data_IF_790053649479
#
_entry.id   IF_790053649479
#
_cell.length_a   1.000
_cell.length_b   1.000
_cell.length_c   1.000
_cell.angle_alpha   90.00
_cell.angle_beta   90.00
_cell.angle_gamma   90.00
#
_symmetry.space_group_name_H-M   'P 1'
#
loop_
_entity.id
_entity.type
_entity.pdbx_description
1 polymer ?
#
# COMPACT_ATOMS: atom_id res chain seq x y z
N UNK A 1 10.80 26.78 -44.43
CA UNK A 1 11.81 27.61 -44.79
C UNK A 1 12.36 26.90 -43.43
N UNK A 2 13.71 26.69 -43.07
CA UNK A 2 14.69 26.59 -42.79
C UNK A 2 14.33 25.21 -40.72
N UNK A 3 14.95 24.71 -41.14
CA UNK A 3 15.29 23.42 -40.19
C UNK A 3 16.42 24.19 -38.79
N UNK A 4 16.30 24.46 -37.71
CA UNK A 4 17.69 23.97 -36.69
C UNK A 4 17.25 23.17 -35.78
N UNK A 5 18.40 22.24 -36.20
CA UNK A 5 18.38 21.36 -35.01
C UNK A 5 19.99 21.69 -34.56
N UNK A 6 19.97 21.33 -32.99
CA UNK A 6 20.86 21.49 -32.18
C UNK A 6 21.32 20.36 -31.06
N UNK A 7 22.13 20.25 -30.85
CA UNK A 7 23.17 18.70 -30.94
C UNK A 7 22.80 17.93 -29.46
N UNK A 8 22.91 16.51 -29.26
CA UNK A 8 23.09 16.01 -27.95
C UNK A 8 24.16 16.46 -27.34
N UNK A 9 24.27 16.12 -26.29
CA UNK A 9 25.86 16.58 -25.47
C UNK A 9 26.15 15.17 -25.07
N UNK A 10 27.25 14.72 -25.46
CA UNK A 10 27.68 13.21 -25.21
C UNK A 10 29.13 13.42 -23.98
N UNK A 11 29.11 12.97 -22.81
CA UNK A 11 30.18 13.04 -22.11
C UNK A 11 30.17 11.82 -21.55
N UNK A 12 31.62 11.08 -21.97
CA UNK A 12 32.08 9.77 -21.12
C UNK A 12 32.66 10.20 -20.11
N UNK A 13 32.15 9.25 -19.10
CA UNK A 13 33.20 9.05 -17.59
C UNK A 13 33.48 7.45 -17.49
N UNK A 14 34.46 7.29 -17.93
CA UNK A 14 34.81 5.77 -17.53
C UNK A 14 36.05 5.65 -16.57
N UNK A 15 35.28 5.93 -15.03
CA UNK A 15 36.65 5.25 -14.20
C UNK A 15 35.67 4.18 -12.86
N UNK A 16 36.67 3.54 -12.54
CA UNK A 16 36.68 2.97 -11.42
C UNK A 16 36.81 1.51 -11.60
N UNK A 17 37.83 0.56 -11.75
CA UNK A 17 37.69 -1.11 -11.22
C UNK A 17 37.67 -1.12 -9.67
N UNK A 18 36.65 -2.41 -9.67
CA UNK A 18 36.86 -3.05 -8.58
C UNK A 18 36.73 -3.08 -7.09
N UNK A 19 35.78 -3.34 -6.56
CA UNK A 19 36.16 -4.29 -5.05
C UNK A 19 35.46 -5.29 -4.98
N UNK A 20 35.92 -6.31 -5.04
CA UNK A 20 34.88 -7.64 -4.70
C UNK A 20 35.44 -7.49 -2.73
N UNK A 21 34.38 -7.72 -2.28
CA UNK A 21 34.18 -7.94 -1.06
C UNK A 21 33.15 -9.15 -0.97
N UNK A 22 33.64 -10.23 -1.00
CA UNK A 22 33.06 -11.40 -0.27
C UNK A 22 33.08 -11.58 1.38
N UNK A 23 32.10 -10.85 1.71
CA UNK A 23 31.65 -11.49 3.17
C UNK A 23 31.02 -12.85 3.47
N UNK A 24 30.95 -14.20 3.37
CA UNK A 24 30.51 -15.35 3.80
C UNK A 24 30.32 -15.07 5.33
N UNK A 25 29.22 -14.37 5.57
CA UNK A 25 28.80 -14.24 7.36
C UNK A 25 27.87 -15.37 7.48
N UNK A 26 28.14 -16.65 8.33
CA UNK A 26 27.10 -17.63 8.37
C UNK A 26 26.44 -17.53 9.31
N UNK A 27 25.52 -18.19 9.23
CA UNK A 27 24.09 -18.34 10.54
C UNK A 27 24.34 -17.78 12.22
N UNK A 28 23.39 -17.32 12.48
CA UNK A 28 23.27 -17.62 13.95
C UNK A 28 22.08 -16.29 14.29
N UNK A 29 20.79 -17.74 14.45
CA UNK A 29 19.73 -16.78 14.98
C UNK A 29 19.69 -17.00 16.48
N UNK A 30 19.01 -15.63 17.18
CA UNK A 30 18.64 -16.25 18.75
C UNK A 30 17.00 -16.63 18.54
N UNK A 31 16.89 -18.20 18.73
CA UNK A 31 15.56 -18.65 19.24
C UNK A 31 15.24 -17.91 20.49
N UNK A 32 13.57 -17.10 20.89
CA UNK A 32 13.62 -16.85 22.04
C UNK A 32 12.82 -18.03 22.34
N UNK A 33 13.44 -19.25 23.01
CA UNK A 33 12.56 -19.74 23.75
C UNK A 33 12.12 -18.97 24.95
N UNK A 34 11.20 -18.69 25.46
CA UNK A 34 10.78 -18.68 26.77
C UNK A 34 9.59 -19.69 27.57
N UNK A 35 10.53 -20.62 27.96
CA UNK A 35 10.08 -21.48 28.77
C UNK A 35 10.56 -21.14 30.37
N UNK A 36 9.69 -20.74 31.09
CA UNK A 36 10.02 -20.35 32.33
C UNK A 36 8.63 -21.26 33.17
N UNK A 37 8.94 -22.18 34.29
CA UNK A 37 7.85 -23.02 34.57
C UNK A 37 6.66 -21.90 35.98
N UNK A 38 6.01 -23.18 35.82
CA UNK A 38 5.66 -23.15 37.65
C UNK A 38 4.49 -22.67 37.63
N UNK A 39 3.56 -22.96 38.52
CA UNK A 39 3.09 -24.15 39.28
C UNK A 39 1.49 -24.18 39.25
N UNK A 40 0.90 -24.99 39.14
CA UNK A 40 -0.32 -25.13 40.22
C UNK A 40 -1.54 -25.83 39.16
N UNK A 41 -1.51 -27.37 39.88
CA UNK A 41 -2.79 -28.24 39.46
C UNK A 41 -3.97 -27.14 39.82
N UNK A 42 -5.10 -27.58 38.70
CA UNK A 42 -6.34 -27.81 40.07
C UNK A 42 -7.75 -26.94 38.72
N UNK A 43 -7.97 -27.91 37.67
CA UNK A 43 -9.45 -27.17 37.54
C UNK A 43 -10.41 -26.82 38.47
N UNK A 44 -11.03 -25.97 39.12
CA UNK A 44 -12.50 -26.16 38.54
C UNK A 44 -13.14 -24.97 37.68
N UNK A 45 -14.31 -25.20 36.82
CA UNK A 45 -14.86 -24.31 36.63
C UNK A 45 -16.35 -24.08 37.79
N UNK A 46 -17.35 -23.05 37.82
CA UNK A 46 -17.32 -21.64 36.53
C UNK A 46 -17.56 -20.47 37.41
N UNK A 47 -17.84 -19.57 36.60
CA UNK A 47 -18.93 -18.38 36.29
C UNK A 47 -18.71 -17.24 37.48
N UNK A 48 -17.97 -16.06 37.10
CA UNK A 48 -19.06 -14.95 37.63
C UNK A 48 -18.50 -13.76 36.50
N UNK A 49 -19.33 -13.18 35.80
CA UNK A 49 -19.51 -12.31 35.04
C UNK A 49 -19.31 -10.94 35.97
N UNK A 50 -17.83 -10.21 35.29
CA UNK A 50 -18.26 -8.28 35.68
C UNK A 50 -17.93 -8.24 33.60
N UNK A 51 -19.13 -7.44 33.64
CA UNK A 51 -19.08 -6.42 32.18
C UNK A 51 -18.68 -5.03 32.83
N UNK A 52 -17.30 -5.02 31.60
CA UNK A 52 -16.95 -2.99 31.57
C UNK A 52 -17.59 -2.89 30.85
N UNK A 53 -18.44 -1.35 30.76
CA UNK A 53 -18.96 -0.81 29.30
C UNK A 53 -17.73 -0.60 28.66
N UNK A 54 -17.13 -0.97 27.83
CA UNK A 54 -16.42 -0.30 26.75
C UNK A 54 -17.09 0.70 25.94
N UNK A 55 -17.13 1.75 26.23
CA UNK A 55 -18.00 3.20 25.46
C UNK A 55 -17.09 3.07 24.32
N UNK A 56 -17.21 2.18 23.36
CA UNK A 56 -16.84 2.15 21.59
C UNK A 56 -17.21 3.49 20.93
N UNK A 57 -16.26 3.92 20.78
CA UNK A 57 -16.86 5.77 19.88
C UNK A 57 -16.71 4.65 18.58
N UNK A 58 -17.56 4.76 18.02
CA UNK A 58 -18.09 3.98 16.84
C UNK A 58 -17.95 5.68 16.39
N UNK A 59 -16.46 5.70 15.56
CA UNK A 59 -16.39 6.81 14.55
C UNK A 59 -17.31 6.25 13.33
N UNK A 60 -18.85 6.14 13.12
CA UNK A 60 -19.38 6.39 11.81
C UNK A 60 -19.09 7.50 11.16
N UNK A 61 -18.64 6.87 9.74
CA UNK A 61 -18.58 8.40 8.58
C UNK A 61 -20.02 8.10 8.14
N UNK A 62 -19.93 9.77 7.67
CA UNK A 62 -21.51 9.79 7.29
C UNK A 62 -21.48 9.71 5.89
N UNK A 63 -22.91 9.46 5.68
CA UNK A 63 -23.03 9.10 3.79
C UNK A 63 -22.25 10.03 2.74
N UNK A 64 -22.13 11.05 2.94
CA UNK A 64 -21.79 12.72 2.36
C UNK A 64 -20.00 11.88 2.19
N UNK A 65 -19.31 11.65 3.23
CA UNK A 65 -17.54 11.03 3.16
C UNK A 65 -17.91 9.72 2.36
N UNK A 66 -18.88 8.57 2.01
CA UNK A 66 -19.04 7.27 1.49
C UNK A 66 -18.80 7.85 -0.37
N UNK A 67 -20.09 9.17 -0.17
CA UNK A 67 -20.12 9.53 -1.88
C UNK A 67 -19.09 10.06 -2.01
N UNK A 68 -18.11 10.71 -1.35
CA UNK A 68 -16.71 11.56 -2.05
C UNK A 68 -15.81 10.64 -2.04
N UNK A 69 -15.71 9.52 -1.62
CA UNK A 69 -14.95 8.00 -1.43
C UNK A 69 -15.42 7.06 -2.96
N UNK A 70 -16.21 7.37 -3.15
CA UNK A 70 -17.07 7.01 -4.24
C UNK A 70 -16.58 7.86 -5.83
N UNK A 71 -16.76 9.01 -5.35
CA UNK A 71 -16.21 9.89 -6.88
C UNK A 71 -14.72 9.88 -7.27
N UNK A 72 -13.64 9.41 -5.80
CA UNK A 72 -12.19 9.40 -5.60
C UNK A 72 -11.91 7.96 -6.73
N UNK A 73 -12.70 7.12 -5.81
CA UNK A 73 -12.53 5.60 -6.49
C UNK A 73 -12.84 5.66 -7.84
N UNK A 74 -13.97 6.03 -8.38
CA UNK A 74 -14.16 6.46 -10.19
C UNK A 74 -13.39 7.04 -10.74
N UNK A 75 -12.52 8.05 -10.15
CA UNK A 75 -11.15 8.77 -10.89
C UNK A 75 -10.42 8.01 -10.89
N UNK A 76 -10.24 7.36 -9.51
CA UNK A 76 -8.80 6.40 -9.98
C UNK A 76 -8.77 4.80 -10.90
N UNK A 77 -9.92 4.44 -10.79
CA UNK A 77 -10.48 3.69 -11.75
C UNK A 77 -10.25 3.76 -12.98
N UNK A 78 -10.64 5.11 -13.93
CA UNK A 78 -10.24 5.84 -15.14
C UNK A 78 -8.60 5.76 -15.16
N UNK A 79 -8.10 6.11 -14.39
CA UNK A 79 -6.35 6.31 -14.26
C UNK A 79 -5.67 4.97 -14.55
N UNK A 80 -6.44 4.14 -13.53
CA UNK A 80 -5.96 2.78 -14.02
C UNK A 80 -6.22 1.93 -15.58
N UNK A 81 -7.25 1.97 -15.90
CA UNK A 81 -7.88 1.20 -17.07
C UNK A 81 -6.84 1.77 -18.37
N UNK A 82 -7.00 3.62 -17.86
CA UNK A 82 -6.56 4.67 -19.11
C UNK A 82 -4.55 4.61 -19.64
N UNK A 83 -4.22 3.80 -17.96
CA UNK A 83 -2.35 3.72 -18.33
C UNK A 83 -1.92 2.60 -18.26
N UNK A 84 -3.29 1.12 -17.73
CA UNK A 84 -2.99 0.22 -17.79
C UNK A 84 -1.82 -0.44 -16.95
N UNK A 85 -2.07 0.21 -15.32
CA UNK A 85 -1.41 -0.15 -14.46
C UNK A 85 -1.33 -1.35 -13.50
N UNK A 86 -2.26 -2.10 -14.04
CA UNK A 86 -2.22 -3.80 -13.77
C UNK A 86 -3.06 -4.44 -14.87
N UNK A 87 -2.82 -5.54 -14.79
CA UNK A 87 -3.72 -6.37 -16.38
C UNK A 87 -5.09 -7.07 -15.07
N UNK A 88 -5.25 -6.96 -14.05
CA UNK A 88 -6.65 -7.06 -13.18
C UNK A 88 -7.45 -6.35 -13.72
N UNK A 89 -8.83 -7.08 -13.73
CA UNK A 89 -9.85 -6.56 -13.77
C UNK A 89 -10.52 -5.51 -12.38
N UNK A 90 -11.27 -4.50 -12.91
CA UNK A 90 -11.31 -3.74 -11.81
C UNK A 90 -12.21 -4.32 -10.16
N UNK A 91 -12.73 -5.11 -10.95
CA UNK A 91 -13.92 -6.06 -9.92
C UNK A 91 -12.88 -7.14 -9.26
N UNK A 92 -11.84 -6.83 -9.47
CA UNK A 92 -10.40 -7.96 -8.67
C UNK A 92 -9.50 -6.44 -7.81
N UNK A 93 -10.00 -5.45 -7.99
CA UNK A 93 -9.34 -4.38 -7.16
C UNK A 93 -10.33 -4.01 -5.68
N UNK A 94 -9.64 -3.68 -4.96
CA UNK A 94 -9.85 -3.34 -3.73
C UNK A 94 -9.48 -1.76 -3.86
N UNK A 95 -9.84 -1.10 -3.14
CA UNK A 95 -9.57 0.80 -2.83
C UNK A 95 -9.77 0.82 -1.06
N UNK A 96 -8.65 0.68 -0.52
CA UNK A 96 -8.17 1.46 0.66
C UNK A 96 -8.23 3.19 0.24
N UNK A 97 -9.24 4.14 0.96
CA UNK A 97 -9.53 5.23 1.10
C UNK A 97 -9.35 5.81 2.26
N UNK A 98 -7.98 6.91 2.27
CA UNK A 98 -7.77 7.92 3.73
C UNK A 98 -7.67 9.09 3.75
N UNK A 99 -8.59 10.19 3.91
CA UNK A 99 -8.62 11.21 4.29
C UNK A 99 -8.06 11.42 5.56
N UNK A 100 -7.85 11.05 6.26
CA UNK A 100 -7.64 11.44 7.93
C UNK A 100 -5.96 13.14 7.92
N UNK A 101 -5.83 13.15 6.54
CA UNK A 101 -4.48 14.18 6.54
C UNK A 101 -5.03 15.81 6.06
N UNK A 102 -6.77 15.13 5.57
CA UNK A 102 -7.17 16.61 5.11
C UNK A 102 -6.88 17.23 3.92
N UNK A 103 -5.37 17.36 3.54
CA UNK A 103 -4.87 18.07 2.63
C UNK A 103 -4.85 17.41 1.22
N UNK A 104 -4.14 15.81 1.77
CA UNK A 104 -4.13 15.01 0.67
C UNK A 104 -5.55 13.78 1.24
N UNK A 105 -6.12 12.62 0.10
CA UNK A 105 -7.12 11.78 -0.21
C UNK A 105 -5.71 10.62 -0.24
N UNK A 106 -5.30 10.08 0.52
CA UNK A 106 -4.74 8.70 0.17
C UNK A 106 -5.36 7.61 -0.44
N UNK A 107 -5.21 6.53 -1.25
CA UNK A 107 -5.78 5.59 -2.20
C UNK A 107 -4.81 4.49 -2.37
N UNK A 108 -4.69 3.36 -1.50
CA UNK A 108 -4.53 1.96 -1.63
C UNK A 108 -4.85 1.32 -2.63
N UNK A 109 -4.21 0.59 -3.25
CA UNK A 109 -5.07 -0.25 -4.55
C UNK A 109 -4.47 -1.41 -4.17
N UNK A 110 -5.63 -2.43 -3.81
CA UNK A 110 -4.71 -4.03 -3.74
C UNK A 110 -5.59 -4.97 -4.12
N UNK A 111 -5.06 -6.16 -4.46
CA UNK A 111 -5.73 -7.36 -4.86
C UNK A 111 -6.83 -7.66 -4.27
N UNK A 112 -7.74 -7.63 -5.00
CA UNK A 112 -8.84 -8.47 -4.10
C UNK A 112 -8.86 -10.17 -4.68
N UNK A 113 -8.74 -10.83 -3.34
CA UNK A 113 -8.44 -12.31 -2.88
C UNK A 113 -10.12 -13.04 -2.73
N UNK A 114 -10.91 -13.38 -3.50
CA UNK A 114 -11.30 -14.35 -3.54
C UNK A 114 -11.91 -15.35 -4.77
N UNK A 115 -13.34 -16.62 -4.42
CA UNK A 115 -13.45 -17.58 -4.89
C UNK A 115 -13.38 -17.14 -7.01
N UNK A 116 -13.81 -15.72 -6.62
CA UNK A 116 -14.09 -14.94 -8.66
C UNK A 116 -12.75 -14.80 -9.05
N UNK A 117 -11.85 -14.03 -8.34
CA UNK A 117 -10.40 -13.54 -8.51
C UNK A 117 -9.11 -14.00 -8.23
N UNK A 118 -9.18 -14.86 -7.39
CA UNK A 118 -8.18 -16.31 -6.75
C UNK A 118 -7.49 -15.37 -5.74
N UNK A 119 -6.32 -15.98 -5.86
CA UNK A 119 -5.77 -16.16 -4.31
C UNK A 119 -5.85 -16.02 -3.23
N UNK A 120 -5.21 -15.81 -2.10
CA UNK A 120 -5.48 -16.55 -0.70
C UNK A 120 -6.82 -15.46 0.07
N UNK A 121 -7.67 -15.81 0.22
CA UNK A 121 -8.87 -14.94 0.96
C UNK A 121 -8.25 -14.74 2.06
N UNK A 122 -6.59 -14.72 2.88
CA UNK A 122 -6.51 -14.25 4.07
C UNK A 122 -5.34 -13.02 3.79
N UNK A 123 -5.42 -12.80 2.19
CA UNK A 123 -4.23 -11.95 1.82
C UNK A 123 -4.96 -11.02 1.03
N UNK A 124 -4.07 -9.58 1.08
CA UNK A 124 -4.50 -8.92 0.44
C UNK A 124 -3.09 -7.80 -0.14
N UNK A 125 -2.40 -8.43 -1.07
CA UNK A 125 -1.43 -7.83 -1.69
C UNK A 125 -1.47 -6.30 -2.29
N UNK A 126 -0.82 -5.17 -1.80
CA UNK A 126 -0.89 -4.23 -2.49
C UNK A 126 -0.10 -4.20 -3.50
N UNK A 127 -0.72 -3.00 -4.22
CA UNK A 127 -0.62 -3.13 -5.90
C UNK A 127 0.81 -1.93 -6.12
N UNK A 128 -0.59 -1.00 -5.70
CA UNK A 128 0.34 0.50 -6.10
C UNK A 128 -0.60 1.37 -4.95
N UNK A 129 -0.47 2.93 -4.84
CA UNK A 129 -1.28 4.00 -4.34
C UNK A 129 -1.13 5.13 -5.36
N UNK A 130 -2.25 5.87 -4.89
CA UNK A 130 -2.35 7.09 -5.49
C UNK A 130 -2.67 8.07 -4.33
N UNK A 131 -2.18 9.44 -4.48
CA UNK A 131 -2.74 10.64 -3.22
C UNK A 131 -2.87 11.94 -4.40
N UNK A 132 -4.06 11.98 -4.06
CA UNK A 132 -5.19 12.96 -4.59
C UNK A 132 -4.54 14.71 -3.86
N UNK A 133 -3.63 15.71 -4.66
CA UNK A 133 -3.90 16.46 -4.01
C UNK A 133 -5.29 17.54 -3.91
N UNK A 134 -6.05 18.18 -2.47
CA UNK A 134 -6.48 18.71 -2.79
C UNK A 134 -7.12 20.09 -3.09
N UNK A 135 -5.79 20.73 -2.70
CA UNK A 135 -6.07 21.96 -3.36
C UNK A 135 -5.71 22.36 -5.00
N UNK A 136 -4.73 21.30 -5.45
CA UNK A 136 -4.89 21.66 -6.93
C UNK A 136 -5.48 20.94 -7.48
N UNK A 137 -6.10 19.29 -6.98
CA UNK A 137 -6.90 18.20 -7.78
C UNK A 137 -5.97 16.68 -8.81
N UNK A 138 -4.14 17.66 -8.12
CA UNK A 138 -3.08 16.40 -9.01
C UNK A 138 -3.12 14.87 -8.08
N UNK A 139 -3.54 14.17 -9.10
CA UNK A 139 -3.35 12.86 -9.02
C UNK A 139 -2.07 12.43 -9.17
N UNK A 140 -1.03 11.86 -8.22
CA UNK A 140 0.38 11.43 -8.21
C UNK A 140 -0.19 9.74 -7.93
N UNK A 141 0.96 8.71 -8.14
CA UNK A 141 1.17 7.45 -7.99
C UNK A 141 2.45 7.11 -7.89
N UNK A 142 2.50 5.97 -7.00
CA UNK A 142 4.02 5.03 -7.20
C UNK A 142 4.03 4.39 -7.99
N UNK A 143 2.45 4.10 -8.95
CA UNK A 143 2.29 2.36 -9.64
C UNK A 143 3.46 2.78 -10.96
N UNK A 144 3.95 4.09 -11.28
CA UNK A 144 5.09 4.21 -12.13
C UNK A 144 6.53 3.90 -11.79
N UNK A 145 6.71 4.14 -10.36
CA UNK A 145 8.27 3.39 -10.01
C UNK A 145 8.03 3.04 -8.32
N UNK A 146 7.23 1.56 -8.82
CA UNK A 146 7.30 0.57 -7.86
C UNK A 146 8.83 -0.10 -7.32
N UNK A 147 10.11 0.21 -7.29
CA UNK A 147 10.78 -0.04 -6.90
C UNK A 147 11.29 0.83 -5.76
N UNK A 148 11.09 1.68 -5.88
CA UNK A 148 11.88 3.10 -5.52
C UNK A 148 10.58 3.36 -4.69
N UNK A 149 9.07 3.47 -4.82
CA UNK A 149 7.62 3.79 -3.97
C UNK A 149 7.62 5.33 -4.79
N UNK A 150 8.49 5.98 -5.35
CA UNK A 150 8.51 7.34 -5.48
C UNK A 150 6.86 7.74 -6.05
N UNK A 151 6.53 8.79 -5.67
CA UNK A 151 4.79 9.26 -6.61
C UNK A 151 5.44 9.95 -7.21
N UNK A 152 4.84 9.85 -8.46
CA UNK A 152 5.05 10.41 -9.85
C UNK A 152 3.82 11.05 -10.48
N UNK A 153 3.56 12.42 -11.07
CA UNK A 153 2.36 12.77 -11.43
C UNK A 153 1.47 12.13 -12.61
N UNK A 154 0.23 12.08 -12.67
CA UNK A 154 -0.43 11.38 -13.77
C UNK A 154 -1.68 11.75 -13.75
N UNK A 155 -1.93 11.66 -15.24
CA UNK A 155 -3.25 12.31 -15.32
C UNK A 155 -4.55 11.96 -16.56
#
# INVERSE_FOLDING_TARGET
MTTRSLPRNTLPGLFGAGLVILVLGACSSPSQSQDDHTEGAASPAPAATVAMPATAASAAGTDADADADDAVIERVSVVIRKHKLTSLKDECLDYMVDDSDGATVDIDVHEKHDAKCGGDPNTSPRLFSFKLDRASGQLTTDALDLADGDFQPIN
#
